data_IF_458113255071
#
_entry.id   IF_458113255071
#
_cell.length_a   1.000
_cell.length_b   1.000
_cell.length_c   1.000
_cell.angle_alpha   90.00
_cell.angle_beta   90.00
_cell.angle_gamma   90.00
#
_symmetry.space_group_name_H-M   'P 1'
#
loop_
_entity.id
_entity.type
_entity.pdbx_description
1 polymer ?
#
# COMPACT_ATOMS: atom_id res chain seq x y z
N UNK A 1 -62.09 4.96 15.46
CA UNK A 1 -60.92 4.22 15.34
C UNK A 1 -59.81 5.20 13.87
N UNK A 2 -58.93 5.32 13.73
CA UNK A 2 -57.90 6.18 12.63
C UNK A 2 -58.60 5.45 11.31
N UNK A 3 -58.24 3.98 11.55
CA UNK A 3 -58.71 2.67 9.98
C UNK A 3 -59.85 3.30 10.07
N UNK A 4 -61.34 3.33 10.12
CA UNK A 4 -62.40 3.43 10.00
C UNK A 4 -62.66 5.38 9.14
N UNK A 5 -61.92 6.24 9.46
CA UNK A 5 -61.03 7.18 9.02
C UNK A 5 -60.65 6.99 7.53
N UNK A 6 -59.83 6.01 7.00
CA UNK A 6 -59.25 5.32 5.85
C UNK A 6 -59.97 4.64 5.46
N UNK A 7 -61.28 4.27 6.01
CA UNK A 7 -62.20 3.15 4.85
C UNK A 7 -61.42 1.60 4.81
N UNK A 8 -60.90 1.54 6.00
CA UNK A 8 -59.91 0.31 5.72
C UNK A 8 -58.92 -0.09 4.79
N UNK A 9 -58.48 1.31 4.01
CA UNK A 9 -57.57 1.25 2.89
C UNK A 9 -55.78 0.99 3.56
N UNK A 10 -55.25 -0.25 3.51
CA UNK A 10 -54.52 -1.10 4.15
C UNK A 10 -53.29 -0.04 4.24
N UNK A 11 -52.31 0.14 5.24
CA UNK A 11 -51.25 0.75 5.25
C UNK A 11 -49.87 -0.30 5.39
N UNK A 12 -48.96 0.19 4.60
CA UNK A 12 -47.62 -1.07 4.95
C UNK A 12 -46.73 0.26 5.67
N UNK A 13 -46.21 -0.29 6.56
CA UNK A 13 -45.02 0.35 7.15
C UNK A 13 -43.79 -0.46 7.00
N UNK A 14 -42.63 -0.01 7.03
CA UNK A 14 -41.39 -0.92 6.86
C UNK A 14 -40.53 0.42 8.06
N UNK A 15 -40.08 -0.45 9.15
CA UNK A 15 -39.29 -0.05 9.99
C UNK A 15 -38.21 -0.27 10.55
N UNK A 16 -36.84 0.60 9.50
CA UNK A 16 -35.41 0.12 9.31
C UNK A 16 -34.63 0.85 10.39
N UNK A 17 -34.99 1.09 11.44
CA UNK A 17 -34.76 1.63 12.68
C UNK A 17 -34.37 0.80 13.69
N UNK A 18 -32.45 0.98 14.19
CA UNK A 18 -32.34 0.24 15.44
C UNK A 18 -31.92 1.61 16.52
N UNK A 19 -32.54 1.44 17.48
CA UNK A 19 -34.14 0.58 18.15
C UNK A 19 -34.71 1.27 16.97
N UNK A 20 -35.96 0.13 17.30
CA UNK A 20 -37.30 0.31 16.02
C UNK A 20 -37.73 1.85 16.64
N UNK A 21 -38.64 2.51 15.39
CA UNK A 21 -39.61 3.51 15.76
C UNK A 21 -40.76 3.38 15.79
N UNK A 22 -41.26 2.07 15.58
CA UNK A 22 -42.65 1.39 15.25
C UNK A 22 -42.97 0.63 16.87
N UNK A 23 -43.63 0.79 17.22
CA UNK A 23 -43.69 0.10 18.40
C UNK A 23 -44.52 -1.57 17.81
N UNK A 24 -44.28 -2.59 17.75
CA UNK A 24 -44.61 -3.81 17.30
C UNK A 24 -45.95 -4.19 17.40
N UNK A 25 -47.00 -3.83 18.31
CA UNK A 25 -48.38 -3.58 18.95
C UNK A 25 -48.97 -2.90 17.46
N UNK A 26 -48.58 -1.85 16.71
CA UNK A 26 -49.07 -1.60 15.20
C UNK A 26 -49.52 -2.36 14.39
N UNK A 27 -48.41 -3.55 14.30
CA UNK A 27 -49.07 -4.40 13.67
C UNK A 27 -50.09 -5.47 13.51
N UNK A 28 -50.58 -5.13 14.35
CA UNK A 28 -51.73 -6.16 14.98
C UNK A 28 -53.41 -5.68 14.77
N UNK A 29 -52.87 -4.27 14.08
CA UNK A 29 -54.11 -3.33 13.78
C UNK A 29 -54.66 -3.88 12.72
N UNK A 30 -55.99 -3.89 12.48
CA UNK A 30 -56.56 -4.83 10.95
C UNK A 30 -56.11 -3.88 10.12
N UNK A 31 -55.80 -4.32 8.53
CA UNK A 31 -55.57 -3.87 7.71
C UNK A 31 -53.85 -2.88 7.68
N UNK A 32 -53.46 -3.06 9.46
CA UNK A 32 -51.63 -2.39 9.31
C UNK A 32 -51.07 -3.35 8.89
N UNK A 33 -49.97 -3.63 7.82
CA UNK A 33 -48.76 -4.52 7.87
C UNK A 33 -47.52 -3.41 8.34
N UNK A 34 -46.88 -4.20 9.37
CA UNK A 34 -45.18 -3.52 9.88
C UNK A 34 -44.24 -4.69 9.34
N UNK A 35 -43.56 -4.17 9.01
CA UNK A 35 -42.57 -5.07 8.64
C UNK A 35 -41.21 -4.09 9.17
N UNK A 36 -40.24 -4.79 9.55
CA UNK A 36 -38.83 -4.64 10.07
C UNK A 36 -37.43 -5.42 9.41
N UNK A 37 -36.47 -4.75 10.08
CA UNK A 37 -35.29 -5.36 9.50
C UNK A 37 -34.83 -7.05 8.97
N UNK A 38 -35.48 -7.13 9.59
CA UNK A 38 -35.60 -8.82 10.03
C UNK A 38 -36.22 -9.85 8.98
N UNK A 39 -37.20 -9.00 8.43
CA UNK A 39 -38.30 -9.40 7.55
C UNK A 39 -38.01 -9.36 5.95
N UNK A 40 -37.18 -7.81 6.39
CA UNK A 40 -36.39 -7.66 5.09
C UNK A 40 -35.24 -8.31 4.67
N UNK A 41 -34.69 -9.28 5.55
CA UNK A 41 -33.40 -10.27 4.95
C UNK A 41 -34.07 -10.97 4.50
N UNK A 42 -35.20 -11.75 4.70
CA UNK A 42 -35.74 -12.93 3.92
C UNK A 42 -35.60 -12.35 2.66
N UNK A 43 -35.90 -11.83 2.17
CA UNK A 43 -36.17 -11.21 0.87
C UNK A 43 -34.68 -10.97 0.39
N UNK A 44 -33.81 -10.20 0.81
CA UNK A 44 -32.48 -10.19 0.40
C UNK A 44 -31.97 -11.37 0.34
N UNK A 45 -31.87 -12.21 1.27
CA UNK A 45 -30.87 -13.44 0.98
C UNK A 45 -31.38 -14.51 -0.19
N UNK A 46 -32.92 -14.01 -0.81
CA UNK A 46 -33.07 -14.40 -2.32
C UNK A 46 -32.17 -14.51 -3.45
N UNK A 47 -31.55 -13.38 -3.02
CA UNK A 47 -30.58 -12.58 -3.65
C UNK A 47 -28.88 -12.65 -3.86
N UNK A 48 -29.10 -13.08 -2.80
CA UNK A 48 -27.31 -13.29 -2.05
C UNK A 48 -26.24 -13.91 -2.80
N UNK A 49 -26.57 -15.25 -3.39
CA UNK A 49 -26.19 -16.02 -4.40
C UNK A 49 -25.41 -15.22 -5.56
N UNK A 50 -26.37 -14.46 -6.02
CA UNK A 50 -25.89 -14.11 -7.34
C UNK A 50 -25.32 -12.42 -6.77
N UNK A 51 -25.74 -11.31 -5.77
CA UNK A 51 -24.66 -10.95 -5.58
C UNK A 51 -23.35 -11.51 -4.67
N UNK A 52 -22.80 -12.77 -4.49
CA UNK A 52 -22.35 -13.49 -3.81
C UNK A 52 -20.60 -13.30 -5.56
N UNK A 53 -21.44 -14.37 -6.62
CA UNK A 53 -21.17 -14.24 -7.87
C UNK A 53 -20.21 -13.23 -8.23
N UNK A 54 -20.72 -12.17 -8.55
CA UNK A 54 -20.90 -10.94 -8.78
C UNK A 54 -19.47 -10.48 -7.94
N UNK A 55 -19.69 -10.00 -6.36
CA UNK A 55 -18.98 -9.74 -5.62
C UNK A 55 -17.72 -10.64 -5.55
N UNK A 56 -17.41 -12.02 -6.39
CA UNK A 56 -16.16 -13.15 -6.40
C UNK A 56 -15.69 -12.49 -7.77
N UNK A 57 -16.29 -12.39 -8.56
CA UNK A 57 -15.64 -11.18 -9.98
C UNK A 57 -15.29 -9.97 -9.89
N UNK A 58 -15.76 -8.88 -9.09
CA UNK A 58 -15.37 -7.70 -8.57
C UNK A 58 -14.12 -8.06 -7.74
N UNK A 59 -13.97 -9.22 -6.94
CA UNK A 59 -12.93 -9.19 -5.90
C UNK A 59 -11.68 -9.59 -6.94
N UNK A 60 -11.67 -10.64 -8.07
CA UNK A 60 -10.82 -11.38 -8.92
C UNK A 60 -10.26 -10.42 -10.13
N UNK A 61 -11.41 -8.92 -10.38
CA UNK A 61 -10.62 -8.33 -10.79
C UNK A 61 -10.18 -6.95 -10.37
N UNK A 62 -11.42 -6.01 -10.01
CA UNK A 62 -11.50 -4.96 -9.91
C UNK A 62 -10.32 -4.17 -8.38
N UNK A 63 -10.98 -5.48 -7.61
CA UNK A 63 -9.57 -5.53 -6.38
C UNK A 63 -8.59 -6.02 -6.50
N UNK A 64 -8.56 -6.64 -7.42
CA UNK A 64 -6.95 -7.25 -7.74
C UNK A 64 -6.11 -6.64 -8.45
N UNK A 65 -6.53 -5.87 -9.41
CA UNK A 65 -6.30 -4.71 -10.62
C UNK A 65 -5.34 -3.21 -9.18
N UNK A 66 -6.49 -3.13 -8.65
CA UNK A 66 -6.22 -1.83 -7.78
C UNK A 66 -5.35 -2.36 -6.74
N UNK A 67 -5.28 -2.97 -6.30
CA UNK A 67 -4.05 -3.63 -5.27
C UNK A 67 -2.71 -3.87 -5.82
N UNK A 68 -2.49 -4.25 -6.99
CA UNK A 68 -1.41 -4.40 -7.38
C UNK A 68 -1.11 -2.29 -8.18
N UNK A 69 -1.94 -2.17 -8.49
CA UNK A 69 -1.72 -0.61 -8.77
C UNK A 69 -0.98 0.11 -7.16
N UNK A 70 -2.17 -0.07 -6.79
CA UNK A 70 -1.51 0.66 -4.95
C UNK A 70 -0.20 0.66 -4.66
N UNK A 71 0.38 -1.00 -4.90
CA UNK A 71 1.44 -1.68 -4.64
C UNK A 71 2.57 -1.08 -5.10
N UNK A 72 2.24 -1.26 -6.49
CA UNK A 72 3.04 -0.19 -7.45
C UNK A 72 3.72 1.45 -7.20
N UNK A 73 2.68 1.91 -6.81
CA UNK A 73 2.20 3.45 -6.11
C UNK A 73 3.10 3.79 -4.33
N UNK A 74 2.97 2.65 -3.74
CA UNK A 74 3.66 2.80 -2.71
C UNK A 74 5.02 2.58 -2.74
N UNK A 75 5.60 1.02 -3.40
CA UNK A 75 7.15 1.38 -4.14
C UNK A 75 7.59 2.50 -4.61
N UNK A 76 6.89 3.01 -5.57
CA UNK A 76 7.26 4.32 -6.45
C UNK A 76 7.56 5.39 -5.22
N UNK A 77 7.27 5.52 -4.03
CA UNK A 77 7.82 6.32 -2.82
C UNK A 77 8.99 5.85 -1.88
N UNK A 78 9.07 4.78 -1.84
CA UNK A 78 10.65 4.19 -1.37
C UNK A 78 11.72 4.71 -2.38
N UNK A 79 11.58 4.51 -3.59
CA UNK A 79 12.86 4.53 -4.30
C UNK A 79 13.59 5.49 -4.30
N UNK A 80 13.43 6.94 -3.97
CA UNK A 80 14.28 8.10 -3.21
C UNK A 80 14.81 7.95 -2.33
N UNK A 81 14.01 7.01 -0.68
CA UNK A 81 14.97 6.88 0.26
C UNK A 81 16.30 5.39 -0.39
N UNK A 82 15.37 4.86 -1.12
CA UNK A 82 16.24 3.62 -1.79
C UNK A 82 17.43 3.85 -2.33
N UNK A 83 17.63 5.02 -2.85
CA UNK A 83 18.76 5.39 -4.00
C UNK A 83 19.47 6.40 -2.72
N UNK A 84 19.01 7.08 -1.38
CA UNK A 84 19.86 7.86 -0.72
C UNK A 84 20.58 6.89 0.45
N UNK A 85 20.01 5.44 0.21
CA UNK A 85 20.66 4.54 1.41
C UNK A 85 21.57 4.05 0.70
N UNK A 86 21.17 3.41 -0.87
CA UNK A 86 22.28 3.00 -1.74
C UNK A 86 23.60 3.91 -1.47
N UNK A 87 23.78 5.23 -2.27
CA UNK A 87 24.78 6.35 -2.06
C UNK A 87 25.58 6.32 -0.96
N UNK A 88 25.04 6.34 0.28
CA UNK A 88 25.25 6.27 2.01
C UNK A 88 26.64 4.69 2.22
N UNK A 89 25.73 3.90 1.92
CA UNK A 89 26.11 2.63 2.02
C UNK A 89 27.64 2.18 1.28
N UNK A 90 27.35 2.80 -0.62
CA UNK A 90 28.31 2.89 -0.95
C UNK A 90 29.60 3.55 -0.64
N UNK A 91 29.42 5.10 -0.71
CA UNK A 91 30.27 6.24 0.05
C UNK A 91 30.97 5.71 0.96
N UNK A 92 30.37 5.09 2.21
CA UNK A 92 30.73 4.71 3.50
C UNK A 92 31.87 3.39 2.78
N UNK A 93 31.55 2.66 2.41
CA UNK A 93 32.78 1.45 1.98
C UNK A 93 33.94 2.16 1.01
N UNK A 94 33.60 2.92 -0.06
CA UNK A 94 34.69 3.90 -0.54
C UNK A 94 35.57 4.27 0.16
N UNK A 95 35.23 5.61 1.27
CA UNK A 95 35.74 5.97 2.43
C UNK A 95 36.84 5.11 3.74
N UNK A 96 36.26 4.27 4.09
CA UNK A 96 37.21 2.98 4.59
C UNK A 96 37.55 2.08 4.44
N UNK A 97 37.51 2.19 2.56
CA UNK A 97 38.67 1.39 2.04
C UNK A 97 39.86 2.16 1.56
N UNK A 98 39.18 3.14 1.02
CA UNK A 98 40.40 4.27 0.13
C UNK A 98 41.43 4.97 1.72
N UNK A 99 40.55 5.01 2.46
CA UNK A 99 41.20 5.51 3.71
C UNK A 99 42.77 4.32 5.02
N UNK A 100 41.77 2.86 4.57
CA UNK A 100 42.82 1.71 4.86
C UNK A 100 44.26 2.19 3.83
N UNK A 101 43.70 1.88 2.67
CA UNK A 101 44.51 2.29 1.52
C UNK A 101 45.55 2.76 1.93
N UNK A 102 45.45 4.05 1.54
CA UNK A 102 46.30 5.42 1.74
C UNK A 102 47.02 5.43 2.98
N UNK A 103 46.60 5.19 3.94
CA UNK A 103 47.38 4.62 5.27
C UNK A 103 49.00 3.80 5.06
N UNK A 104 48.24 2.75 4.09
CA UNK A 104 49.83 1.86 3.84
C UNK A 104 50.75 2.48 2.53
N UNK A 105 50.69 3.80 1.84
CA UNK A 105 51.30 3.52 1.04
C UNK A 105 52.02 4.76 1.29
N UNK A 106 53.25 4.77 2.38
CA UNK A 106 54.19 5.68 2.95
C UNK A 106 54.76 6.74 1.78
N UNK A 107 54.76 6.79 0.66
CA UNK A 107 54.99 7.39 -0.07
C UNK A 107 54.89 8.13 -1.55
N UNK A 108 53.55 7.92 -1.01
CA UNK A 108 52.52 9.38 -1.79
C UNK A 108 52.48 11.13 -1.20
N UNK A 109 52.58 11.53 -2.51
CA UNK A 109 52.55 12.86 -1.91
C UNK A 109 51.27 13.35 -1.66
N UNK A 110 50.89 14.36 -1.44
CA UNK A 110 49.16 15.29 -1.02
C UNK A 110 48.28 15.12 -2.43
N UNK A 111 48.87 15.26 -3.42
CA UNK A 111 48.52 15.16 -4.58
C UNK A 111 47.99 13.73 -5.22
N UNK A 112 49.11 13.05 -5.03
CA UNK A 112 48.90 11.90 -4.95
C UNK A 112 47.13 10.92 -4.64
N UNK A 113 47.53 11.36 -3.06
CA UNK A 113 46.39 10.73 -2.29
C UNK A 113 44.92 11.49 -3.10
N UNK A 114 45.18 12.69 -3.99
CA UNK A 114 43.53 13.36 -3.70
C UNK A 114 43.41 12.80 -5.06
N UNK A 115 44.20 12.10 -6.13
CA UNK A 115 43.93 11.99 -7.42
C UNK A 115 43.68 10.39 -7.40
N UNK A 116 43.79 9.75 -6.00
CA UNK A 116 43.52 8.29 -5.91
C UNK A 116 41.88 8.63 -5.18
N UNK A 117 41.52 9.27 -4.45
CA UNK A 117 40.59 9.84 -3.88
C UNK A 117 39.01 9.89 -5.06
N UNK A 118 39.51 11.52 -5.98
CA UNK A 118 38.62 11.25 -7.04
C UNK A 118 38.76 10.40 -7.74
N UNK A 119 39.78 9.44 -8.12
CA UNK A 119 39.30 7.89 -9.11
C UNK A 119 38.75 7.27 -8.53
N UNK A 120 38.73 7.33 -7.02
CA UNK A 120 37.58 6.37 -6.35
C UNK A 120 36.56 6.32 -6.48
N UNK A 121 35.69 7.69 -6.36
CA UNK A 121 34.80 8.54 -6.44
C UNK A 121 34.20 8.18 -8.02
N UNK A 122 35.32 7.91 -9.37
CA UNK A 122 34.62 8.06 -10.57
C UNK A 122 34.08 6.66 -11.01
N UNK A 123 34.96 5.67 -9.90
CA UNK A 123 34.81 4.26 -9.84
C UNK A 123 33.45 4.27 -9.27
N UNK A 124 33.36 4.29 -7.73
CA UNK A 124 31.72 4.68 -7.50
C UNK A 124 30.37 4.93 -8.03
N UNK A 125 30.83 6.34 -8.91
CA UNK A 125 29.64 6.79 -9.38
C UNK A 125 29.70 6.22 -10.70
N UNK A 126 30.19 5.52 -11.12
CA UNK A 126 30.04 4.69 -12.62
C UNK A 126 29.13 3.60 -12.32
N UNK A 127 29.63 3.07 -11.24
CA UNK A 127 29.18 1.70 -11.22
C UNK A 127 27.44 1.79 -10.49
N UNK A 128 27.04 3.51 -9.93
CA UNK A 128 26.13 3.23 -9.23
C UNK A 128 25.30 4.00 -10.20
N UNK A 129 25.86 5.09 -11.60
CA UNK A 129 24.94 5.33 -12.58
C UNK A 129 23.49 4.09 -12.93
N UNK A 130 24.11 3.35 -13.44
CA UNK A 130 22.96 2.26 -14.40
C UNK A 130 21.48 1.64 -12.96
N UNK A 131 22.64 1.27 -11.78
CA UNK A 131 21.36 0.71 -11.14
C UNK A 131 20.01 2.09 -10.60
N UNK A 132 21.06 3.06 -10.59
CA UNK A 132 20.12 4.28 -10.13
C UNK A 132 19.13 4.65 -11.02
N UNK A 133 19.50 5.03 -12.77
CA UNK A 133 19.06 5.35 -13.41
C UNK A 133 17.73 4.15 -13.77
N UNK A 134 17.94 2.68 -13.80
CA UNK A 134 17.02 1.36 -13.41
C UNK A 134 16.38 2.01 -12.96
N UNK A 135 16.85 2.29 -11.64
CA UNK A 135 15.53 2.13 -10.99
C UNK A 135 14.56 3.29 -10.69
N UNK A 136 14.64 4.95 -11.01
CA UNK A 136 14.31 5.36 -11.19
C UNK A 136 12.77 5.49 -12.46
N UNK A 137 13.61 5.18 -13.45
CA UNK A 137 12.52 4.46 -14.83
C UNK A 137 11.68 3.57 -14.46
N UNK A 138 12.12 2.60 -13.52
CA UNK A 138 10.98 1.57 -13.19
C UNK A 138 10.02 2.05 -12.05
N UNK A 139 10.07 2.76 -11.36
CA UNK A 139 9.88 3.26 -10.66
C UNK A 139 8.07 3.77 -10.46
N UNK A 140 7.82 4.02 -11.86
CA UNK A 140 6.29 4.13 -12.46
C UNK A 140 5.85 3.12 -13.14
N UNK A 141 6.75 2.01 -13.23
CA UNK A 141 6.22 0.94 -14.74
C UNK A 141 5.29 -0.67 -13.30
N UNK A 142 4.54 -0.74 -14.21
CA UNK A 142 4.26 -2.35 -13.20
C UNK A 142 5.42 -3.13 -13.70
N UNK A 143 5.43 -3.75 -12.14
CA UNK A 143 6.18 -4.80 -11.47
C UNK A 143 7.92 -4.08 -11.10
N UNK A 144 7.78 -2.67 -11.31
CA UNK A 144 9.13 -1.84 -10.92
C UNK A 144 9.74 -2.01 -9.46
N UNK A 145 8.21 -2.59 -8.13
CA UNK A 145 9.05 -2.49 -7.14
C UNK A 145 10.03 -3.92 -6.91
N UNK A 146 9.54 -4.83 -8.01
CA UNK A 146 10.41 -6.55 -8.18
C UNK A 146 12.58 -5.93 -8.17
N UNK A 147 12.66 -4.73 -8.62
CA UNK A 147 14.29 -3.88 -8.67
C UNK A 147 14.19 -3.23 -7.64
N UNK A 148 12.87 -2.70 -6.83
CA UNK A 148 13.66 -1.83 -5.79
C UNK A 148 13.54 -2.63 -4.47
N UNK A 149 13.79 -3.97 -4.54
CA UNK A 149 13.00 -4.98 -3.63
C UNK A 149 14.22 -5.66 -3.63
N UNK A 150 14.96 -6.18 -4.73
CA UNK A 150 15.91 -6.85 -4.99
C UNK A 150 16.92 -6.04 -5.00
N UNK A 151 17.28 -4.34 -5.14
CA UNK A 151 18.67 -4.01 -4.64
C UNK A 151 18.19 -3.80 -3.16
N UNK A 152 17.27 -3.44 -1.93
CA UNK A 152 17.52 -3.72 -1.17
C UNK A 152 17.89 -4.65 -0.65
N UNK A 153 17.40 -5.68 -1.07
CA UNK A 153 18.11 -6.91 -0.74
C UNK A 153 20.13 -7.36 -0.78
N UNK A 154 19.58 -7.13 -1.96
CA UNK A 154 21.16 -7.63 -2.16
C UNK A 154 22.78 -6.69 -2.22
N UNK A 155 21.92 -5.40 -1.55
CA UNK A 155 23.13 -4.17 -0.92
C UNK A 155 22.32 -3.88 0.88
N UNK A 156 21.31 -5.07 1.28
CA UNK A 156 21.33 -5.06 2.89
C UNK A 156 20.77 -3.80 3.45
N UNK A 157 20.06 -2.84 2.77
CA UNK A 157 19.29 -1.64 2.78
C UNK A 157 17.80 -1.71 3.86
N UNK A 158 17.94 -2.72 4.02
CA UNK A 158 16.80 -2.91 4.83
C UNK A 158 17.08 -3.20 6.06
N UNK A 159 18.23 -3.00 6.80
CA UNK A 159 19.09 -3.52 8.06
C UNK A 159 18.54 -1.91 8.90
N UNK A 160 17.32 -2.11 9.47
CA UNK A 160 17.62 -1.37 10.58
C UNK A 160 18.61 -1.42 11.52
N UNK A 161 20.05 -1.89 11.55
CA UNK A 161 20.79 -2.25 12.70
C UNK A 161 21.95 -0.40 12.44
N UNK A 162 21.23 0.22 12.01
CA UNK A 162 21.73 1.67 12.96
C UNK A 162 20.40 2.55 13.25
N UNK A 163 19.42 1.79 13.95
CA UNK A 163 18.38 2.18 14.68
C UNK A 163 18.80 2.09 16.31
N UNK A 164 19.81 1.18 16.66
CA UNK A 164 20.31 1.34 17.98
C UNK A 164 21.14 2.17 18.24
N UNK A 165 20.80 2.60 19.51
CA UNK A 165 21.72 3.52 20.09
C UNK A 165 21.56 5.14 19.98
N UNK A 166 20.60 5.89 19.91
CA UNK A 166 21.00 7.35 21.16
C UNK A 166 19.74 7.25 21.83
#
# INVERSE_FOLDING_TARGET
>A
AVMGLRGGRPLFLIDIAFPRNIDPQVGKIENVFLYDIDDLKFIADSHLEDRKKEAIKAKNTIIKAEVEEMASWLYSLETVPTIKLLRQKVEKIRDQKTHKALARLKNLSDEDKDQIVALTKLITNAILHKPITTLKESANRKNGYIYLQALRHLFGLDDHSDRKTK
#
